data_IF_666869468149
#
_entry.id   IF_666869468149
#
_cell.length_a   1.000
_cell.length_b   1.000
_cell.length_c   1.000
_cell.angle_alpha   90.00
_cell.angle_beta   90.00
_cell.angle_gamma   90.00
#
_symmetry.space_group_name_H-M   'P 1'
#
loop_
_entity.id
_entity.type
_entity.pdbx_description
1 polymer ?
#
# COMPACT_ATOMS: atom_id res chain seq x y z
N UNK A 1 29.66 -12.39 -4.58
CA UNK A 1 29.17 -12.78 -2.94
C UNK A 1 30.47 -12.72 -1.82
N UNK A 2 30.13 -11.45 -1.12
CA UNK A 2 31.30 -11.76 -0.03
C UNK A 2 31.13 -12.17 1.47
N UNK A 3 31.75 -12.13 2.29
CA UNK A 3 31.33 -12.94 3.35
C UNK A 3 30.97 -11.58 4.31
N UNK A 4 29.39 -11.80 5.25
CA UNK A 4 29.08 -11.20 6.45
C UNK A 4 29.16 -12.34 7.60
N UNK A 5 29.22 -11.92 8.56
CA UNK A 5 29.67 -12.30 9.64
C UNK A 5 28.61 -11.61 10.98
N UNK A 6 27.87 -12.60 11.71
CA UNK A 6 27.88 -12.48 13.34
C UNK A 6 28.83 -13.17 13.89
N UNK A 7 28.47 -12.96 15.44
CA UNK A 7 29.30 -13.69 16.53
C UNK A 7 29.21 -14.96 16.71
N UNK A 8 28.32 -15.38 15.68
CA UNK A 8 27.78 -16.64 15.82
C UNK A 8 27.81 -17.54 14.35
N UNK A 9 27.54 -16.71 13.47
CA UNK A 9 27.20 -17.44 12.21
C UNK A 9 28.18 -16.39 11.13
N UNK A 10 28.56 -17.27 9.94
CA UNK A 10 29.15 -16.74 8.88
C UNK A 10 28.07 -16.89 7.72
N UNK A 11 27.81 -16.16 6.67
CA UNK A 11 26.91 -15.87 5.45
C UNK A 11 27.38 -15.30 4.47
N UNK A 12 27.56 -15.65 2.78
CA UNK A 12 27.86 -15.08 1.80
C UNK A 12 26.52 -14.78 1.50
N UNK A 13 26.54 -13.75 1.36
CA UNK A 13 25.67 -12.34 0.85
C UNK A 13 26.07 -11.55 -0.97
N UNK A 14 25.03 -10.96 -1.49
CA UNK A 14 25.65 -9.94 -2.32
C UNK A 14 25.45 -8.59 -2.11
N UNK A 15 26.69 -7.55 -1.88
CA UNK A 15 26.39 -6.51 -1.75
C UNK A 15 25.83 -5.30 -2.74
N UNK A 16 24.88 -4.27 -2.22
CA UNK A 16 25.06 -3.06 -3.21
C UNK A 16 24.85 -2.09 -2.55
N UNK A 17 25.87 -1.82 -3.70
CA UNK A 17 26.30 -0.10 -2.96
C UNK A 17 25.96 0.82 -3.73
N UNK A 18 25.06 1.82 -2.88
CA UNK A 18 24.38 3.02 -3.48
C UNK A 18 24.69 4.14 -2.69
N UNK A 19 25.12 4.98 -3.68
CA UNK A 19 25.34 6.68 -3.49
C UNK A 19 24.12 7.04 -2.89
N UNK A 20 23.75 6.77 -1.24
CA UNK A 20 22.63 7.32 -0.95
C UNK A 20 23.05 7.42 0.81
N UNK A 21 22.82 8.53 1.25
CA UNK A 21 23.01 8.60 2.79
C UNK A 21 22.10 8.02 4.15
N UNK A 22 22.57 6.74 3.99
CA UNK A 22 20.86 6.12 4.92
C UNK A 22 21.95 4.64 5.46
N UNK A 23 21.38 4.32 6.57
CA UNK A 23 22.21 3.07 7.28
C UNK A 23 22.29 1.96 6.42
N UNK A 24 22.94 1.26 6.91
CA UNK A 24 23.37 -0.46 6.01
C UNK A 24 22.12 -1.36 6.80
N UNK A 25 21.45 -1.30 5.36
CA UNK A 25 20.03 -2.69 5.39
C UNK A 25 20.26 -3.74 5.09
N UNK A 26 19.70 -4.71 5.84
CA UNK A 26 20.19 -6.45 5.61
C UNK A 26 18.54 -6.79 5.14
N UNK A 27 18.56 -7.70 4.40
CA UNK A 27 17.51 -8.48 3.83
C UNK A 27 17.30 -9.62 4.82
N UNK A 28 15.68 -9.86 4.72
CA UNK A 28 15.21 -10.35 5.74
C UNK A 28 16.00 -12.15 5.87
N UNK A 29 15.82 -12.74 4.49
CA UNK A 29 16.71 -14.17 4.21
C UNK A 29 18.17 -14.26 4.71
N UNK A 30 18.58 -12.99 4.74
CA UNK A 30 19.99 -12.88 5.10
C UNK A 30 20.15 -12.62 6.75
N UNK A 31 19.25 -12.05 7.59
CA UNK A 31 18.90 -12.05 8.74
C UNK A 31 18.54 -13.35 9.55
N UNK A 32 18.00 -14.04 8.72
CA UNK A 32 17.26 -15.51 8.66
C UNK A 32 18.75 -16.15 8.92
N UNK A 33 19.39 -16.10 7.57
CA UNK A 33 21.09 -17.34 7.42
C UNK A 33 22.26 -16.69 8.86
N UNK A 34 21.89 -15.32 9.42
CA UNK A 34 22.22 -15.63 10.61
C UNK A 34 22.06 -15.39 11.63
N UNK A 35 20.45 -16.06 11.84
CA UNK A 35 20.70 -16.36 13.20
C UNK A 35 19.67 -14.85 13.99
N UNK A 36 19.99 -13.50 13.08
CA UNK A 36 19.18 -12.30 14.34
C UNK A 36 17.68 -12.83 13.99
N UNK A 37 16.86 -13.18 13.19
CA UNK A 37 15.41 -13.58 12.95
C UNK A 37 15.06 -14.74 12.78
N UNK A 38 14.34 -15.58 13.29
CA UNK A 38 13.60 -16.38 12.82
C UNK A 38 11.85 -16.33 12.48
N UNK A 39 11.40 -17.20 11.76
CA UNK A 39 10.14 -16.97 11.22
C UNK A 39 9.92 -18.85 11.94
N UNK A 40 8.90 -18.35 12.52
CA UNK A 40 8.64 -19.47 13.42
C UNK A 40 7.27 -19.89 12.95
N UNK A 41 6.43 -19.27 12.41
CA UNK A 41 5.42 -19.82 11.69
C UNK A 41 5.06 -18.73 10.28
N UNK A 42 4.39 -19.05 9.54
CA UNK A 42 4.11 -18.49 8.44
C UNK A 42 2.53 -18.89 7.88
N UNK A 43 1.81 -18.42 7.97
CA UNK A 43 -0.05 -18.73 8.43
C UNK A 43 -0.19 -18.88 6.68
N UNK A 44 0.21 -20.03 6.08
CA UNK A 44 -0.30 -19.76 4.68
C UNK A 44 -1.50 -20.73 3.95
N UNK A 45 -2.06 -21.25 5.63
CA UNK A 45 -3.76 -22.22 5.15
C UNK A 45 -4.24 -22.64 6.45
N UNK A 46 -3.33 -23.21 7.32
CA UNK A 46 -3.99 -24.14 8.49
C UNK A 46 -4.27 -22.88 9.95
N UNK A 47 -4.35 -22.05 9.79
CA UNK A 47 -4.88 -21.21 11.09
C UNK A 47 -6.27 -20.43 10.20
N UNK A 48 -6.13 -20.37 9.04
CA UNK A 48 -7.67 -19.85 8.72
C UNK A 48 -9.17 -20.62 8.84
N UNK A 49 -8.81 -21.57 9.04
CA UNK A 49 -10.31 -22.23 9.67
C UNK A 49 -10.30 -21.75 11.27
N UNK A 50 -9.10 -21.37 12.23
CA UNK A 50 -9.51 -20.77 13.91
C UNK A 50 -9.96 -19.10 13.73
N UNK A 51 -8.54 -18.74 12.75
CA UNK A 51 -9.46 -16.95 12.49
C UNK A 51 -10.73 -16.92 11.77
N UNK A 52 -10.97 -17.79 11.00
CA UNK A 52 -12.15 -17.60 9.98
C UNK A 52 -13.46 -17.47 10.85
N UNK A 53 -12.90 -18.86 12.22
CA UNK A 53 -14.20 -19.28 12.87
C UNK A 53 -14.07 -17.99 14.12
N UNK A 54 -13.29 -17.19 14.78
CA UNK A 54 -13.32 -16.18 15.21
C UNK A 54 -13.13 -14.88 14.93
N UNK A 55 -12.87 -14.52 14.02
CA UNK A 55 -12.31 -13.18 13.70
C UNK A 55 -12.62 -13.49 11.60
N UNK A 56 -14.19 -13.61 11.41
CA UNK A 56 -14.88 -13.90 9.98
C UNK A 56 -14.38 -12.72 9.06
N UNK A 57 -14.32 -10.99 9.39
CA UNK A 57 -14.13 -10.03 9.33
C UNK A 57 -12.87 -9.68 8.32
N UNK A 58 -11.64 -10.48 9.60
CA UNK A 58 -10.54 -10.29 9.18
C UNK A 58 -10.02 -10.63 7.74
N UNK A 59 -11.02 -11.73 7.33
CA UNK A 59 -10.15 -12.55 6.07
C UNK A 59 -11.31 -11.76 4.64
N UNK A 60 -11.88 -10.41 5.22
CA UNK A 60 -12.21 -9.96 4.29
C UNK A 60 -11.48 -8.69 3.70
N UNK A 61 -11.14 -9.07 2.15
CA UNK A 61 -9.76 -8.56 0.94
C UNK A 61 -10.53 -7.08 1.12
N UNK A 62 -11.45 -6.45 1.47
CA UNK A 62 -12.21 -4.75 1.69
C UNK A 62 -13.22 -4.36 2.86
N UNK A 63 -12.96 -3.24 3.30
CA UNK A 63 -13.66 -2.79 4.02
C UNK A 63 -13.97 -1.55 4.20
N UNK A 64 -14.86 -0.78 4.90
CA UNK A 64 -15.27 0.57 5.31
C UNK A 64 -14.89 0.91 6.25
N UNK A 65 -13.80 2.13 6.71
CA UNK A 65 -14.06 2.86 7.83
C UNK A 65 -15.43 3.15 8.29
N UNK A 66 -15.86 3.47 9.55
CA UNK A 66 -16.71 4.48 9.62
C UNK A 66 -17.60 5.77 9.62
N UNK A 67 -16.49 6.42 8.97
CA UNK A 67 -16.29 7.83 9.08
C UNK A 67 -16.25 8.52 7.56
N UNK A 68 -16.80 9.36 6.99
CA UNK A 68 -16.78 10.15 6.59
C UNK A 68 -15.48 10.98 5.86
N UNK A 69 -15.02 10.80 5.20
CA UNK A 69 -13.91 12.04 4.71
C UNK A 69 -13.99 12.74 3.96
N UNK A 70 -13.64 14.05 4.22
CA UNK A 70 -13.90 15.29 3.73
C UNK A 70 -12.86 16.36 3.52
N UNK A 71 -12.35 16.20 2.35
CA UNK A 71 -10.93 16.48 1.78
C UNK A 71 -11.15 18.05 1.89
N UNK A 72 -10.48 18.75 2.89
CA UNK A 72 -10.14 20.11 2.33
C UNK A 72 -9.42 21.01 1.97
N UNK A 73 -9.94 21.81 0.87
CA UNK A 73 -9.09 22.48 -0.18
C UNK A 73 -8.39 24.00 0.75
N UNK A 74 -7.69 24.37 -0.28
CA UNK A 74 -6.84 25.66 0.01
C UNK A 74 -7.81 27.18 -0.24
N UNK A 75 -7.87 27.99 0.51
CA UNK A 75 -9.21 29.04 0.33
C UNK A 75 -9.60 29.57 -0.97
N UNK A 76 -8.55 29.82 -1.80
CA UNK A 76 -8.65 29.74 -3.09
C UNK A 76 -8.04 28.80 -4.01
N UNK A 77 -8.72 27.72 -3.72
CA UNK A 77 -7.99 26.72 -4.31
C UNK A 77 -9.46 26.61 -6.02
N UNK A 78 -8.33 26.47 -7.06
CA UNK A 78 -9.15 26.23 -8.40
C UNK A 78 -9.25 25.28 -8.99
N UNK A 79 -10.81 24.96 -9.08
CA UNK A 79 -10.96 23.75 -9.86
C UNK A 79 -10.38 23.80 -11.42
N UNK A 80 -9.53 22.58 -11.38
CA UNK A 80 -8.89 21.80 -12.61
C UNK A 80 -9.99 20.91 -13.74
N UNK A 81 -10.16 20.93 -14.64
CA UNK A 81 -10.99 19.80 -15.19
C UNK A 81 -9.70 19.28 -16.58
N UNK A 82 -8.92 17.85 -16.57
CA UNK A 82 -8.70 17.45 -18.10
C UNK A 82 -9.57 16.72 -18.53
N UNK A 83 -9.12 16.91 -20.06
CA UNK A 83 -10.02 16.29 -20.66
C UNK A 83 -9.70 14.70 -20.54
N UNK A 84 -10.24 13.72 -20.74
CA UNK A 84 -10.19 12.47 -20.65
C UNK A 84 -8.68 11.79 -21.95
N UNK A 85 -8.39 10.26 -21.16
CA UNK A 85 -7.40 10.53 -21.82
C UNK A 85 -7.91 9.60 -22.84
N UNK A 86 -6.98 9.19 -24.20
CA UNK A 86 -7.42 7.93 -25.08
C UNK A 86 -6.99 6.57 -24.36
N UNK A 87 -7.51 5.82 -24.93
CA UNK A 87 -7.69 4.35 -24.56
C UNK A 87 -7.56 3.50 -25.51
N UNK A 88 -6.51 2.43 -25.41
CA UNK A 88 -6.66 1.75 -26.84
C UNK A 88 -7.60 0.57 -26.79
N UNK A 89 -8.35 0.43 -28.18
CA UNK A 89 -9.75 -0.29 -28.36
C UNK A 89 -9.48 -1.43 -27.43
N UNK A 90 -8.51 -2.21 -27.49
CA UNK A 90 -8.39 -3.56 -26.86
C UNK A 90 -8.45 -3.32 -25.78
N UNK A 91 -8.47 -2.36 -25.03
CA UNK A 91 -8.37 -2.21 -23.77
C UNK A 91 -9.69 -2.05 -23.02
N UNK A 92 -10.38 -1.56 -24.05
CA UNK A 92 -11.76 -1.06 -23.42
C UNK A 92 -12.99 -1.77 -22.97
N UNK A 93 -13.36 -2.92 -23.04
CA UNK A 93 -13.84 -3.99 -22.79
C UNK A 93 -13.43 -4.34 -20.78
N UNK A 94 -12.00 -4.81 -21.03
CA UNK A 94 -11.60 -4.92 -19.43
C UNK A 94 -11.40 -3.89 -18.78
N UNK A 95 -11.34 -2.50 -19.12
CA UNK A 95 -12.00 -1.25 -18.59
C UNK A 95 -13.35 -1.35 -18.28
N UNK A 96 -14.31 -1.43 -18.97
CA UNK A 96 -15.57 -0.90 -18.62
C UNK A 96 -16.56 -2.33 -17.32
N UNK A 97 -15.47 -3.64 -17.63
CA UNK A 97 -15.48 -4.70 -16.70
C UNK A 97 -15.72 -4.01 -15.26
N UNK A 98 -14.17 -3.76 -15.45
CA UNK A 98 -13.55 -3.05 -14.20
C UNK A 98 -14.33 -1.61 -13.52
N UNK A 99 -14.87 -1.09 -14.31
CA UNK A 99 -15.29 0.40 -13.52
C UNK A 99 -17.13 -0.18 -13.58
N UNK A 100 -17.53 -1.58 -13.76
CA UNK A 100 -18.71 -1.89 -13.51
C UNK A 100 -18.63 -2.27 -12.11
N UNK A 101 -17.60 -3.23 -12.32
CA UNK A 101 -17.29 -3.78 -10.74
C UNK A 101 -17.19 -2.86 -9.32
N UNK A 102 -16.24 -1.45 -9.98
CA UNK A 102 -15.65 -0.75 -8.76
C UNK A 102 -17.66 0.18 -8.18
N UNK A 103 -18.50 0.08 -9.14
CA UNK A 103 -19.80 1.00 -9.05
C UNK A 103 -20.73 -0.08 -8.00
N UNK A 104 -20.33 -1.69 -8.33
CA UNK A 104 -21.23 -2.63 -7.92
C UNK A 104 -20.58 -2.95 -6.39
N UNK A 105 -19.26 -2.79 -5.84
CA UNK A 105 -18.39 -2.86 -4.74
C UNK A 105 -19.02 -1.27 -4.10
N UNK A 106 -19.70 -0.11 -4.60
CA UNK A 106 -19.77 0.81 -3.84
C UNK A 106 -18.63 1.56 -3.82
N UNK A 107 -17.46 1.73 -3.98
CA UNK A 107 -16.22 2.19 -3.72
C UNK A 107 -16.43 3.53 -5.28
N UNK A 108 -17.28 3.72 -6.23
CA UNK A 108 -17.00 4.73 -6.78
C UNK A 108 -18.72 4.94 -7.28
N UNK A 109 -19.26 6.20 -7.56
CA UNK A 109 -20.03 6.35 -8.30
C UNK A 109 -20.01 7.24 -9.20
N UNK A 110 -21.33 7.51 -10.24
CA UNK A 110 -21.86 8.23 -11.40
C UNK A 110 -21.97 9.27 -11.21
N UNK A 111 -21.52 10.71 -11.35
CA UNK A 111 -21.42 11.89 -11.09
C UNK A 111 -21.99 12.80 -12.37
N UNK A 112 -23.03 13.52 -12.59
CA UNK A 112 -23.99 13.57 -14.30
C UNK A 112 -23.75 15.12 -14.06
N UNK A 113 -23.97 15.75 -12.80
CA UNK A 113 -23.66 17.26 -12.77
C UNK A 113 -22.04 17.73 -13.23
N UNK A 114 -22.14 19.11 -13.76
CA UNK A 114 -20.47 19.76 -13.76
C UNK A 114 -20.09 19.48 -12.21
N UNK A 115 -18.46 19.33 -12.52
CA UNK A 115 -17.62 19.54 -11.16
C UNK A 115 -16.58 19.98 -11.89
N UNK A 116 -16.22 20.79 -10.95
CA UNK A 116 -14.82 22.26 -10.21
C UNK A 116 -13.80 20.87 -10.80
N UNK A 117 -13.58 19.70 -10.96
CA UNK A 117 -12.17 18.66 -10.18
C UNK A 117 -12.62 17.80 -11.08
N UNK A 118 -11.80 17.26 -12.10
CA UNK A 118 -11.71 16.43 -13.10
C UNK A 118 -10.39 15.70 -13.40
N UNK A 119 -10.12 14.81 -12.53
CA UNK A 119 -8.62 14.00 -12.81
C UNK A 119 -8.86 13.05 -13.85
N UNK A 120 -7.48 13.25 -15.11
CA UNK A 120 -7.68 12.22 -15.95
C UNK A 120 -6.83 11.10 -15.37
N UNK A 121 -8.02 9.55 -15.65
CA UNK A 121 -7.35 8.74 -16.19
C UNK A 121 -6.55 7.64 -16.49
N UNK A 122 -5.81 6.56 -16.00
CA UNK A 122 -4.91 5.80 -16.37
C UNK A 122 -5.40 4.24 -16.41
N UNK A 123 -4.95 3.65 -17.33
CA UNK A 123 -5.25 2.13 -17.37
C UNK A 123 -4.02 2.00 -17.16
N UNK A 124 -3.67 0.99 -15.73
CA UNK A 124 -2.76 0.18 -15.25
C UNK A 124 -2.80 -1.49 -15.34
N UNK A 125 -1.78 -2.25 -15.31
CA UNK A 125 -1.98 -3.57 -15.57
C UNK A 125 -0.45 -4.43 -14.49
N UNK A 126 -0.76 -4.40 -13.46
CA UNK A 126 -0.18 -5.91 -12.87
C UNK A 126 -0.69 -7.09 -12.95
N UNK A 127 0.74 -7.57 -13.81
CA UNK A 127 0.34 -9.51 -14.19
C UNK A 127 -1.35 -9.25 -14.78
N UNK A 128 -2.38 -9.92 -15.12
CA UNK A 128 -3.68 -10.10 -15.61
C UNK A 128 -4.57 -8.82 -15.28
N UNK A 129 -4.49 -8.34 -13.63
CA UNK A 129 -5.30 -7.52 -13.25
C UNK A 129 -5.27 -6.33 -13.60
N UNK A 130 -6.01 -5.57 -14.00
CA UNK A 130 -6.78 -4.44 -14.65
C UNK A 130 -7.18 -3.12 -13.26
N UNK A 131 -5.98 -2.53 -13.40
CA UNK A 131 -5.68 -1.15 -12.06
C UNK A 131 -6.46 -0.32 -13.56
N UNK A 132 -7.48 0.66 -12.64
CA UNK A 132 -7.96 2.28 -12.72
C UNK A 132 -6.96 3.08 -12.26
N UNK A 133 -6.08 3.74 -12.46
CA UNK A 133 -5.43 5.19 -11.58
C UNK A 133 -6.18 6.18 -12.14
N UNK A 134 -6.22 7.19 -11.16
CA UNK A 134 -6.32 8.68 -11.49
C UNK A 134 -4.96 9.68 -11.12
N UNK A 135 -5.06 10.79 -11.69
CA UNK A 135 -3.93 11.39 -11.96
C UNK A 135 -4.30 12.61 -10.91
N UNK A 136 -4.09 12.98 -9.73
CA UNK A 136 -5.37 13.77 -9.08
C UNK A 136 -3.86 15.33 -8.68
N UNK A 137 -2.92 15.02 -9.56
CA UNK A 137 -1.84 16.22 -9.53
C UNK A 137 -1.84 17.33 -8.95
N UNK A 138 -2.82 17.80 -9.97
CA UNK A 138 -3.37 19.56 -9.46
C UNK A 138 -4.34 19.50 -8.54
N UNK A 139 -5.38 19.06 -8.27
CA UNK A 139 -6.20 18.13 -6.56
C UNK A 139 -5.35 18.45 -5.69
N UNK A 140 -3.89 17.52 -6.19
CA UNK A 140 -3.20 17.24 -4.63
C UNK A 140 -2.50 18.66 -4.16
N UNK A 141 -2.43 19.33 -5.45
CA UNK A 141 -1.70 20.75 -4.80
C UNK A 141 -2.13 21.84 -3.88
N UNK A 142 -3.84 21.32 -4.35
CA UNK A 142 -4.92 22.40 -3.39
C UNK A 142 -5.61 21.85 -1.99
N UNK A 143 -4.92 20.93 -2.07
CA UNK A 143 -4.91 20.32 -0.40
C UNK A 143 -4.84 20.28 0.54
N UNK A 144 -5.07 20.82 1.62
CA UNK A 144 -4.62 21.40 2.80
C UNK A 144 -3.84 20.08 3.46
N UNK A 145 -3.02 20.09 3.65
CA UNK A 145 -2.42 18.74 4.78
C UNK A 145 -2.30 18.75 5.62
N UNK A 146 -2.80 17.64 6.55
CA UNK A 146 -3.55 17.34 7.76
C UNK A 146 -1.90 17.00 8.52
N UNK A 147 -1.56 17.27 9.61
CA UNK A 147 -0.33 17.41 10.42
C UNK A 147 -0.68 16.09 11.06
N UNK A 148 -0.39 14.77 10.49
CA UNK A 148 -0.23 13.51 11.44
C UNK A 148 1.16 12.85 11.77
N UNK A 149 1.51 13.19 12.97
CA UNK A 149 2.97 12.67 13.22
C UNK A 149 3.05 11.02 12.65
N UNK A 150 3.56 10.58 12.00
CA UNK A 150 3.83 8.86 12.16
C UNK A 150 5.04 8.61 12.76
N UNK A 151 4.76 7.76 13.62
CA UNK A 151 5.55 6.83 14.29
C UNK A 151 7.04 6.69 13.92
N UNK A 152 8.22 7.15 14.12
CA UNK A 152 9.67 6.52 13.70
C UNK A 152 9.80 5.49 13.96
N UNK A 153 10.60 4.41 13.70
CA UNK A 153 11.04 3.31 13.96
C UNK A 153 11.58 3.15 15.33
N UNK A 154 12.12 3.71 15.78
CA UNK A 154 13.10 4.40 17.10
C UNK A 154 11.68 4.52 18.15
N UNK A 155 10.66 5.26 17.72
CA UNK A 155 9.59 5.53 18.81
C UNK A 155 8.75 4.01 19.01
N UNK A 156 8.33 3.31 17.87
CA UNK A 156 8.39 1.89 18.03
C UNK A 156 9.31 0.84 18.45
N UNK A 157 10.31 1.15 18.38
CA UNK A 157 11.59 0.21 19.32
C UNK A 157 10.82 0.30 20.80
N UNK A 158 10.90 1.92 20.73
CA UNK A 158 11.09 2.22 22.69
C UNK A 158 10.04 1.91 23.22
N UNK A 159 8.61 1.10 22.25
CA UNK A 159 7.54 0.67 23.49
C UNK A 159 7.81 -0.69 23.59
N UNK A 160 8.65 -1.45 23.14
CA UNK A 160 8.60 -2.74 23.03
C UNK A 160 9.71 -3.48 23.38
N UNK A 161 10.76 -3.34 24.58
CA UNK A 161 11.65 -3.52 25.07
C UNK A 161 12.35 -5.14 24.84
N UNK A 162 11.14 -5.87 25.54
CA UNK A 162 11.77 -7.07 25.36
C UNK A 162 10.69 -7.91 24.94
N UNK A 163 10.20 -7.42 23.92
CA UNK A 163 8.84 -8.39 22.87
C UNK A 163 9.93 -9.10 21.82
N UNK A 164 9.69 -10.42 21.98
CA UNK A 164 10.62 -11.87 21.26
C UNK A 164 9.43 -12.33 20.20
N UNK A 165 8.37 -11.56 20.13
CA UNK A 165 7.40 -12.46 19.10
C UNK A 165 6.68 -11.38 18.81
N UNK A 166 6.45 -11.47 17.47
CA UNK A 166 5.56 -10.40 16.34
C UNK A 166 5.29 -10.67 15.48
N UNK A 167 3.99 -9.87 15.33
CA UNK A 167 2.95 -10.77 14.42
C UNK A 167 3.18 -9.07 13.24
N UNK A 168 2.46 -9.17 12.14
CA UNK A 168 2.45 -8.52 10.68
C UNK A 168 1.28 -8.35 10.41
N UNK A 169 0.23 -7.36 10.72
CA UNK A 169 -1.14 -7.56 10.19
C UNK A 169 -1.15 -6.21 8.79
N UNK A 170 -1.60 -6.54 7.49
CA UNK A 170 -1.17 -5.54 6.48
C UNK A 170 -2.73 -5.55 5.93
N UNK A 171 -3.12 -4.67 6.03
CA UNK A 171 -4.58 -4.21 5.36
C UNK A 171 -4.76 -3.03 3.79
#
# INVERSE_FOLDING_TARGET
MLPLKNNIQEVKARFEVVDINQENILSGDIAECLGLLQRIDSIESRAEDELQREFPEMLKTTGTLPAEYKIQLQENAKGVIHPPRRLAATLHNKFEERLKQLKTDEFITPVHEPTEWVSSMVVSFRNDKVGICIDPKDLNKEIRREYHQMKTIEDVITNIPDSKIFSVLDA
#
